data_IF_254620004203
#
_entry.id   IF_254620004203
#
_cell.length_a   1.000
_cell.length_b   1.000
_cell.length_c   1.000
_cell.angle_alpha   90.00
_cell.angle_beta   90.00
_cell.angle_gamma   90.00
#
_symmetry.space_group_name_H-M   'P 1'
#
loop_
_entity.id
_entity.type
_entity.pdbx_description
1 polymer ?
#
# COMPACT_ATOMS: atom_id res chain seq x y z
N UNK A 1 26.73 8.04 -12.35
CA UNK A 1 26.56 8.36 -11.53
C UNK A 1 26.38 7.57 -10.07
N UNK A 2 27.09 7.78 -9.17
CA UNK A 2 27.12 7.08 -7.95
C UNK A 2 26.78 7.73 -6.97
N UNK A 3 26.37 6.35 -5.86
CA UNK A 3 25.61 6.95 -4.79
C UNK A 3 26.57 6.72 -3.61
N UNK A 4 26.93 7.83 -2.36
CA UNK A 4 27.68 7.66 -1.17
C UNK A 4 27.41 8.22 -0.23
N UNK A 5 26.85 7.52 0.81
CA UNK A 5 26.32 7.75 2.21
C UNK A 5 27.73 8.02 3.06
N UNK A 6 27.52 9.54 3.78
CA UNK A 6 28.58 10.19 4.58
C UNK A 6 28.50 9.25 5.94
N UNK A 7 27.24 8.84 6.32
CA UNK A 7 27.04 8.34 7.83
C UNK A 7 27.50 6.66 7.75
N UNK A 8 27.03 6.04 6.75
CA UNK A 8 26.58 4.89 6.68
C UNK A 8 28.08 3.89 6.00
N UNK A 9 28.71 4.60 5.24
CA UNK A 9 30.21 4.63 4.46
C UNK A 9 29.38 3.68 3.43
N UNK A 10 28.51 3.59 2.51
CA UNK A 10 27.84 3.10 1.15
C UNK A 10 28.53 4.11 0.58
N UNK A 11 29.33 3.63 -0.18
CA UNK A 11 29.96 3.97 -1.82
C UNK A 11 29.66 2.92 -2.84
N UNK A 12 28.73 3.33 -3.83
CA UNK A 12 28.18 2.59 -4.66
C UNK A 12 29.18 3.11 -5.94
N UNK A 13 30.23 3.68 -6.05
CA UNK A 13 31.41 3.91 -7.32
C UNK A 13 32.21 2.82 -7.47
N UNK A 14 32.48 1.70 -6.23
CA UNK A 14 33.23 0.70 -5.47
C UNK A 14 32.33 -0.87 -6.02
N UNK A 15 33.12 -2.02 -7.13
CA UNK A 15 32.21 -3.18 -7.05
C UNK A 15 31.74 -3.38 -5.82
N UNK A 16 32.42 -3.64 -4.32
CA UNK A 16 32.17 -3.87 -3.54
C UNK A 16 30.83 -3.03 -2.69
N UNK A 17 30.62 -2.06 -2.53
CA UNK A 17 29.52 -0.93 -1.90
C UNK A 17 28.51 -1.57 -2.92
N UNK A 18 28.53 -1.51 -4.48
CA UNK A 18 27.11 -1.85 -5.17
C UNK A 18 26.86 -3.09 -4.86
N UNK A 19 27.36 -4.50 -4.35
CA UNK A 19 27.05 -5.69 -4.17
C UNK A 19 26.52 -5.47 -2.74
N UNK A 20 27.00 -4.06 -1.83
CA UNK A 20 26.43 -3.82 -0.29
C UNK A 20 24.82 -3.48 -0.61
N UNK A 21 25.14 -2.45 -0.93
CA UNK A 21 23.58 -2.19 -1.53
C UNK A 21 22.99 -2.72 -1.94
N UNK A 22 22.74 -3.81 -3.14
CA UNK A 22 22.02 -4.68 -3.51
C UNK A 22 21.38 -5.54 -2.34
N UNK A 23 22.13 -5.84 -1.97
CA UNK A 23 22.01 -6.83 -0.59
C UNK A 23 21.33 -6.11 0.36
N UNK A 24 21.23 -4.73 0.88
CA UNK A 24 20.03 -4.35 1.63
C UNK A 24 18.91 -3.90 0.61
N UNK A 25 19.04 -3.77 -0.24
CA UNK A 25 17.84 -3.23 -1.49
C UNK A 25 16.84 -4.70 -1.40
N UNK A 26 18.00 -5.89 -1.02
CA UNK A 26 16.74 -7.28 -1.21
C UNK A 26 16.25 -7.45 -0.14
N UNK A 27 16.84 -6.77 1.09
CA UNK A 27 16.62 -7.00 2.62
C UNK A 27 15.44 -6.13 2.51
N UNK A 28 14.90 -5.04 2.12
CA UNK A 28 14.32 -3.63 2.10
C UNK A 28 13.16 -4.38 1.75
N UNK A 29 12.96 -5.14 0.24
CA UNK A 29 12.00 -5.77 -0.44
C UNK A 29 11.46 -6.91 0.58
N UNK A 30 12.52 -7.91 0.71
CA UNK A 30 11.85 -8.74 1.79
C UNK A 30 11.20 -8.18 2.57
N UNK A 31 11.52 -7.55 3.78
CA UNK A 31 10.75 -6.66 4.65
C UNK A 31 9.24 -6.03 4.22
N UNK A 32 9.41 -5.28 3.34
CA UNK A 32 8.70 -4.70 2.83
C UNK A 32 6.94 -5.62 2.80
N UNK A 33 7.96 -7.35 2.54
CA UNK A 33 6.49 -8.27 1.43
C UNK A 33 5.99 -9.25 3.31
N UNK A 34 6.88 -8.96 4.04
CA UNK A 34 6.80 -9.36 5.09
C UNK A 34 5.77 -8.83 5.28
N UNK A 35 5.56 -7.06 5.80
CA UNK A 35 5.01 -5.68 6.59
C UNK A 35 3.43 -6.01 5.34
N UNK A 36 3.89 -6.57 4.14
CA UNK A 36 2.15 -6.60 3.10
C UNK A 36 1.64 -7.89 3.44
N UNK A 37 2.18 -8.83 4.03
CA UNK A 37 1.63 -10.41 4.11
C UNK A 37 0.81 -10.12 5.40
N UNK A 38 1.39 -9.23 6.64
CA UNK A 38 0.89 -8.89 7.72
C UNK A 38 -0.57 -8.46 7.63
N UNK A 39 -0.57 -7.42 7.40
CA UNK A 39 -1.58 -6.44 6.87
C UNK A 39 -2.73 -6.78 6.33
N UNK A 40 -2.58 -8.02 5.59
CA UNK A 40 -2.90 -8.30 4.08
C UNK A 40 -4.02 -9.91 5.70
N UNK A 41 -3.55 -10.43 6.43
CA UNK A 41 -3.93 -10.95 7.13
C UNK A 41 -4.91 -10.54 8.00
N UNK A 42 -4.08 -9.04 8.86
CA UNK A 42 -5.26 -8.43 9.76
C UNK A 42 -6.25 -7.78 9.17
N UNK A 43 -6.17 -7.57 7.62
CA UNK A 43 -7.82 -7.07 7.15
C UNK A 43 -8.24 -7.84 7.00
N UNK A 44 -7.84 -9.41 6.73
CA UNK A 44 -8.94 -10.75 6.10
C UNK A 44 -9.43 -10.63 7.81
N UNK A 45 -8.52 -11.29 8.52
CA UNK A 45 -9.60 -11.09 10.33
C UNK A 45 -10.41 -10.08 10.02
N UNK A 46 -10.43 -8.57 10.33
CA UNK A 46 -10.87 -7.85 10.34
C UNK A 46 -12.32 -7.98 9.51
N UNK A 47 -12.00 -8.22 7.91
CA UNK A 47 -13.25 -8.70 7.39
C UNK A 47 -13.84 -9.67 7.76
N UNK A 48 -13.29 -11.12 8.19
CA UNK A 48 -14.41 -12.23 9.10
C UNK A 48 -15.10 -11.44 10.21
N UNK A 49 -14.43 -10.59 10.83
CA UNK A 49 -15.58 -9.84 12.03
C UNK A 49 -16.82 -8.82 11.85
N UNK A 50 -16.56 -9.04 10.32
CA UNK A 50 -17.53 -8.03 9.64
C UNK A 50 -17.24 -6.79 9.63
N UNK A 51 -16.06 -6.44 9.51
CA UNK A 51 -15.50 -4.77 9.53
C UNK A 51 -15.60 -4.55 7.76
N UNK A 52 -16.18 -3.59 7.33
CA UNK A 52 -16.73 -3.19 5.98
C UNK A 52 -15.40 -1.80 6.27
N UNK A 53 -13.97 -2.14 5.51
CA UNK A 53 -13.39 -0.89 5.47
C UNK A 53 -13.22 -0.35 3.97
N UNK A 54 -12.55 0.69 4.18
CA UNK A 54 -12.64 1.66 2.85
C UNK A 54 -13.00 3.22 3.02
N UNK A 55 -13.74 3.68 2.11
CA UNK A 55 -14.50 4.88 2.42
C UNK A 55 -15.64 4.68 2.63
N UNK A 56 -16.47 5.29 3.49
CA UNK A 56 -17.55 5.17 3.94
C UNK A 56 -18.69 5.76 2.89
N UNK A 57 -19.68 5.03 2.78
CA UNK A 57 -20.66 5.95 1.24
C UNK A 57 -21.16 7.44 2.11
N UNK A 58 -20.96 7.87 1.15
CA UNK A 58 -21.73 9.31 1.51
C UNK A 58 -23.31 9.80 1.28
N UNK A 59 -23.82 9.04 0.69
CA UNK A 59 -25.14 8.63 0.44
C UNK A 59 -26.09 7.18 1.18
N UNK A 60 -26.87 7.72 1.75
CA UNK A 60 -27.89 6.31 2.11
C UNK A 60 -28.38 5.87 1.23
N UNK A 61 -28.70 4.57 1.50
CA UNK A 61 -28.70 3.64 0.24
C UNK A 61 -30.40 4.12 -0.46
N UNK A 62 -31.33 4.99 0.42
CA UNK A 62 -32.28 5.59 0.07
C UNK A 62 -32.95 6.74 -0.78
N UNK A 63 -31.47 7.67 -0.23
CA UNK A 63 -30.58 9.23 -1.54
C UNK A 63 -30.25 8.52 -2.75
N UNK A 64 -29.52 7.86 -2.35
CA UNK A 64 -29.28 6.89 -3.87
C UNK A 64 -30.45 6.23 -4.36
N UNK A 65 -31.41 5.58 -4.26
CA UNK A 65 -32.54 5.59 -4.87
C UNK A 65 -33.53 6.48 -5.28
N UNK A 66 -33.13 7.29 -4.53
CA UNK A 66 -34.28 8.80 -5.03
C UNK A 66 -33.12 9.70 -6.24
N UNK A 67 -32.53 9.60 -5.63
CA UNK A 67 -31.53 10.27 -7.34
C UNK A 67 -31.39 9.31 -8.57
N UNK A 68 -31.39 7.85 -8.52
CA UNK A 68 -31.35 7.53 -9.36
C UNK A 68 -32.74 7.45 -10.24
N UNK A 69 -33.89 7.10 -9.55
CA UNK A 69 -35.17 7.63 -10.12
C UNK A 69 -35.26 9.07 -10.51
N UNK A 70 -35.13 10.12 -10.21
CA UNK A 70 -34.98 11.47 -10.56
C UNK A 70 -34.19 11.87 -11.55
N UNK A 71 -32.70 10.20 -11.84
CA UNK A 71 -32.20 10.71 -13.14
C UNK A 71 -33.29 10.01 -14.34
N UNK A 72 -33.47 9.21 -13.94
CA UNK A 72 -34.38 8.44 -15.08
C UNK A 72 -35.40 9.15 -15.90
N UNK A 73 -35.80 10.09 -15.27
CA UNK A 73 -37.07 10.69 -15.09
C UNK A 73 -36.98 12.25 -16.35
N UNK A 74 -35.72 12.26 -16.49
CA UNK A 74 -34.91 13.37 -16.90
C UNK A 74 -34.89 13.14 -18.14
N UNK A 75 -34.23 12.07 -18.97
CA UNK A 75 -34.69 11.83 -20.19
C UNK A 75 -35.72 11.42 -20.60
#
# INVERSE_FOLDING_TARGET
>A
MAFRSLQESIDTSSSGGKLVFHIFASLAEFERDLVRERTSAGLKAARARGRVGGRPPMLSGDKLRTARKLLSKKT
#
